data_IF_295411915709
#
_entry.id   IF_295411915709
#
_cell.length_a   1.000
_cell.length_b   1.000
_cell.length_c   1.000
_cell.angle_alpha   90.00
_cell.angle_beta   90.00
_cell.angle_gamma   90.00
#
_symmetry.space_group_name_H-M   'P 1'
#
loop_
_entity.id
_entity.type
_entity.pdbx_description
1 polymer ?
#
# COMPACT_ATOMS: atom_id res chain seq x y z
N UNK A 1 -17.34 1.16 7.02
CA UNK A 1 -16.31 1.31 7.97
C UNK A 1 -14.79 0.76 7.07
N UNK A 2 -13.91 0.95 7.29
CA UNK A 2 -12.25 0.48 6.87
C UNK A 2 -11.61 0.28 7.67
N UNK A 3 -10.98 -0.90 8.08
CA UNK A 3 -9.97 -1.56 8.85
C UNK A 3 -8.23 -1.30 8.01
N UNK A 4 -7.50 -0.86 8.61
CA UNK A 4 -6.15 -0.34 8.01
C UNK A 4 -5.24 -1.50 8.71
N UNK A 5 -4.26 -1.82 8.13
CA UNK A 5 -3.38 -2.62 8.61
C UNK A 5 -2.43 -2.84 7.70
N UNK A 6 -0.85 -2.79 8.78
CA UNK A 6 0.38 -2.28 8.18
C UNK A 6 1.24 -3.46 8.60
N UNK A 7 1.82 -4.44 7.33
CA UNK A 7 3.10 -5.59 7.47
C UNK A 7 4.22 -4.80 7.66
N UNK A 8 4.27 -4.77 8.96
CA UNK A 8 5.85 -4.68 9.36
C UNK A 8 6.57 -5.31 9.09
N UNK A 9 6.30 -6.53 8.76
CA UNK A 9 7.75 -7.61 8.29
C UNK A 9 7.73 -7.76 6.84
N UNK A 10 6.81 -7.63 6.20
CA UNK A 10 7.12 -7.23 4.74
C UNK A 10 7.49 -6.09 4.55
N UNK A 11 7.44 -4.89 5.32
CA UNK A 11 7.86 -4.11 5.44
C UNK A 11 9.57 -3.49 5.59
N UNK A 12 10.13 -4.21 6.58
CA UNK A 12 11.78 -4.36 6.65
C UNK A 12 11.94 -5.53 5.30
N UNK A 13 11.10 -6.76 5.34
CA UNK A 13 11.68 -7.78 4.04
C UNK A 13 11.02 -8.11 3.29
N UNK A 14 10.48 -7.65 2.09
CA UNK A 14 9.47 -8.07 1.04
C UNK A 14 9.21 -9.74 0.67
N UNK A 15 10.87 -10.25 0.84
CA UNK A 15 10.42 -11.78 0.81
C UNK A 15 9.27 -12.64 2.18
N UNK A 16 9.22 -11.54 3.19
CA UNK A 16 8.51 -12.32 4.14
C UNK A 16 7.14 -11.43 4.38
N UNK A 17 6.73 -10.56 3.37
CA UNK A 17 5.50 -10.26 3.29
C UNK A 17 4.18 -11.52 3.86
N UNK A 18 3.69 -11.36 4.67
CA UNK A 18 2.42 -11.52 5.36
C UNK A 18 1.36 -12.17 4.73
N UNK A 19 1.52 -12.59 3.51
CA UNK A 19 0.24 -12.48 2.18
C UNK A 19 -0.65 -13.54 2.75
N UNK A 20 -0.12 -14.77 3.23
CA UNK A 20 -1.34 -15.78 3.80
C UNK A 20 -2.02 -15.24 5.12
N UNK A 21 -1.29 -14.54 6.00
CA UNK A 21 -2.20 -13.98 7.29
C UNK A 21 -3.45 -13.11 6.68
N UNK A 22 -3.03 -12.18 5.69
CA UNK A 22 -3.60 -11.03 5.00
C UNK A 22 -4.65 -11.31 4.05
N UNK A 23 -4.42 -12.76 3.52
CA UNK A 23 -5.69 -13.36 2.79
C UNK A 23 -6.32 -14.01 3.54
N UNK A 24 -6.49 -14.50 4.90
CA UNK A 24 -7.11 -14.48 5.61
C UNK A 24 -7.78 -13.75 6.43
N UNK A 25 -7.20 -12.81 6.67
CA UNK A 25 -7.82 -11.68 7.12
C UNK A 25 -9.17 -11.42 6.44
N UNK A 26 -8.59 -10.73 4.74
CA UNK A 26 -9.69 -10.38 4.01
C UNK A 26 -10.35 -10.70 3.47
N UNK A 27 -10.69 -12.29 4.12
CA UNK A 27 -11.60 -13.20 3.45
C UNK A 27 -12.65 -13.40 4.81
N UNK A 28 -12.22 -13.30 6.42
CA UNK A 28 -13.44 -12.76 7.65
C UNK A 28 -13.84 -12.00 7.71
N UNK A 29 -12.64 -10.50 7.41
CA UNK A 29 -14.09 -9.28 7.95
C UNK A 29 -14.70 -8.80 6.89
N UNK A 30 -16.02 -8.40 7.79
CA UNK A 30 -16.87 -8.21 7.23
C UNK A 30 -16.68 -6.43 6.08
N UNK A 31 -15.76 -6.00 6.85
CA UNK A 31 -15.63 -4.61 6.63
C UNK A 31 -14.11 -4.01 5.47
N UNK A 32 -14.14 -3.76 4.64
CA UNK A 32 -13.03 -2.87 3.56
C UNK A 32 -11.56 -3.19 4.34
N UNK A 33 -10.55 -3.95 3.82
CA UNK A 33 -9.47 -4.17 4.55
C UNK A 33 -8.07 -3.19 3.01
N UNK A 34 -7.94 -2.56 4.05
CA UNK A 34 -6.67 -1.26 3.07
C UNK A 34 -5.19 -1.76 3.73
N UNK A 35 -4.27 -2.31 2.95
CA UNK A 35 -3.32 -2.84 3.83
C UNK A 35 -1.78 -1.88 3.41
N UNK A 36 -1.15 -1.53 3.64
CA UNK A 36 0.32 -0.90 3.66
C UNK A 36 1.26 -2.10 4.04
N UNK A 37 2.87 -1.49 3.79
CA UNK A 37 4.06 -2.05 4.60
C UNK A 37 4.78 -1.88 3.84
N UNK A 38 5.64 -1.05 3.31
CA UNK A 38 6.70 -0.88 2.25
C UNK A 38 6.56 -1.60 1.12
N UNK A 39 5.42 -1.49 -0.27
CA UNK A 39 5.08 -1.90 -0.64
C UNK A 39 5.85 -1.16 -1.79
N UNK A 40 6.70 -2.04 -2.86
CA UNK A 40 7.50 -1.48 -4.11
C UNK A 40 7.76 -1.98 -5.25
N UNK A 41 6.56 -3.04 -5.66
CA UNK A 41 6.31 -3.25 -7.10
C UNK A 41 5.09 -3.52 -7.27
N UNK A 42 4.61 -3.47 -8.74
CA UNK A 42 3.39 -3.91 -9.15
C UNK A 42 2.89 -5.17 -8.82
N UNK A 43 3.87 -6.01 -8.87
CA UNK A 43 3.53 -7.41 -8.56
C UNK A 43 3.36 -7.70 -7.35
N UNK A 44 3.73 -6.83 -6.01
CA UNK A 44 3.44 -6.73 -4.75
C UNK A 44 1.82 -6.08 -4.35
N UNK A 45 1.38 -4.94 -5.03
CA UNK A 45 0.45 -4.55 -5.31
C UNK A 45 -1.04 -5.48 -5.77
N UNK A 46 -0.61 -6.00 -6.92
CA UNK A 46 -1.47 -7.31 -7.75
C UNK A 46 -1.39 -8.68 -6.54
N UNK A 47 -0.41 -8.67 -5.81
CA UNK A 47 -0.80 -9.82 -4.80
C UNK A 47 -1.65 -9.98 -4.11
N UNK A 48 -1.84 -8.47 -3.22
CA UNK A 48 -2.67 -8.04 -2.46
C UNK A 48 -3.93 -7.61 -2.65
N UNK A 49 -4.20 -6.85 -3.90
CA UNK A 49 -5.43 -7.00 -4.16
C UNK A 49 -6.00 -8.87 -4.68
N UNK A 50 -5.37 -9.73 -5.34
CA UNK A 50 -5.78 -10.96 -5.14
C UNK A 50 -6.13 -11.24 -4.20
N UNK A 51 -6.00 -11.26 -2.91
CA UNK A 51 -5.77 -11.38 -1.62
C UNK A 51 -7.23 -11.68 -1.34
N UNK A 52 -7.58 -10.39 -1.73
CA UNK A 52 -9.27 -9.63 -1.51
C UNK A 52 -9.07 -8.28 -0.38
N UNK A 53 -7.66 -7.90 -0.46
CA UNK A 53 -7.69 -6.74 -0.25
C UNK A 53 -8.20 -5.32 -0.99
N UNK A 54 -8.77 -4.28 -0.22
CA UNK A 54 -9.53 -3.21 -1.48
C UNK A 54 -8.77 -2.23 -1.93
N UNK A 55 -7.77 -1.88 -0.81
CA UNK A 55 -7.04 -0.51 -1.02
C UNK A 55 -5.62 -0.92 -0.52
N UNK A 56 -4.66 -0.47 -1.75
CA UNK A 56 -3.16 -0.66 -1.28
C UNK A 56 -2.46 0.58 -1.10
N UNK A 57 -1.87 0.56 0.21
CA UNK A 57 -1.07 2.13 0.42
C UNK A 57 0.35 1.93 0.11
N UNK A 58 0.70 3.18 -0.66
CA UNK A 58 2.05 3.12 -1.44
C UNK A 58 2.85 4.34 -0.82
N UNK A 59 3.86 4.41 -0.55
CA UNK A 59 4.14 5.52 0.07
C UNK A 59 6.15 6.00 -0.31
N UNK A 60 6.91 5.03 0.33
CA UNK A 60 8.32 5.42 0.03
C UNK A 60 8.64 5.49 -1.50
N UNK A 61 8.09 4.38 -2.46
CA UNK A 61 8.49 4.50 -4.19
C UNK A 61 7.46 5.58 -4.14
N UNK A 62 6.47 6.19 -3.85
CA UNK A 62 6.21 7.81 -5.04
C UNK A 62 7.45 8.66 -5.06
N UNK A 63 8.25 8.79 -4.16
CA UNK A 63 8.80 9.58 -4.01
C UNK A 63 10.39 9.50 -4.94
N UNK A 64 10.66 7.97 -4.78
CA UNK A 64 11.83 7.55 -5.44
C UNK A 64 11.53 7.30 -7.22
N UNK A 65 10.03 6.83 -7.29
CA UNK A 65 10.16 6.55 -8.36
C UNK A 65 8.41 6.54 -9.16
N UNK A 66 8.56 8.34 -9.42
CA UNK A 66 6.73 8.71 -9.87
C UNK A 66 6.38 7.83 -10.92
N UNK A 67 7.32 7.79 -11.84
CA UNK A 67 7.11 6.90 -13.18
C UNK A 67 6.15 5.86 -12.49
N UNK A 68 6.51 5.03 -11.92
CA UNK A 68 5.31 3.45 -11.23
C UNK A 68 4.91 3.82 -10.46
N UNK A 69 4.46 4.47 -9.52
CA UNK A 69 3.52 4.85 -9.19
C UNK A 69 2.50 5.25 -10.00
N UNK A 70 2.46 6.33 -11.45
CA UNK A 70 1.39 6.40 -12.04
C UNK A 70 1.33 5.08 -13.00
N UNK A 71 1.95 3.99 -13.30
CA UNK A 71 1.82 3.27 -13.82
C UNK A 71 0.97 1.96 -12.88
N UNK A 72 1.43 2.43 -11.44
CA UNK A 72 0.46 1.48 -10.43
C UNK A 72 -1.07 1.94 -10.51
N UNK A 73 -1.57 3.21 -10.46
CA UNK A 73 -2.50 4.15 -10.78
C UNK A 73 -3.29 3.93 -11.98
N UNK A 74 -2.74 3.42 -13.12
CA UNK A 74 -2.86 3.56 -14.39
C UNK A 74 -3.95 1.87 -14.29
N UNK A 75 -2.85 0.82 -13.57
CA UNK A 75 -3.14 -0.54 -13.96
C UNK A 75 -4.59 -1.07 -13.28
N UNK A 76 -4.09 -0.80 -12.09
CA UNK A 76 -4.96 -1.13 -11.02
C UNK A 76 -6.53 0.23 -10.75
N UNK A 77 -5.98 1.39 -10.63
CA UNK A 77 -7.58 2.88 -10.91
C UNK A 77 -7.26 3.09 -9.34
N UNK A 78 -7.45 4.50 -9.35
CA UNK A 78 -7.86 5.27 -8.32
C UNK A 78 -8.64 4.76 -6.58
N UNK A 79 -9.19 3.85 -7.32
CA UNK A 79 -10.41 3.83 -6.30
C UNK A 79 -9.40 2.53 -5.13
N UNK A 80 -8.15 1.56 -5.83
CA UNK A 80 -7.57 0.75 -5.26
C UNK A 80 -6.26 1.17 -4.45
N UNK A 81 -5.95 2.55 -4.89
CA UNK A 81 -4.24 2.75 -4.77
C UNK A 81 -4.46 4.05 -3.73
N UNK A 82 -3.59 4.01 -2.44
CA UNK A 82 -3.98 5.06 -1.25
C UNK A 82 -2.09 5.20 -1.30
N UNK A 83 -2.12 7.03 -1.44
CA UNK A 83 -0.57 7.35 -1.10
C UNK A 83 -0.51 8.27 0.08
N UNK A 84 0.48 7.22 0.73
CA UNK A 84 0.87 7.78 1.88
C UNK A 84 2.07 8.64 1.71
N UNK A 85 1.87 9.73 2.28
CA UNK A 85 3.07 11.07 2.14
C UNK A 85 3.43 11.58 3.53
N UNK A 86 4.74 11.07 4.39
CA UNK A 86 5.31 11.78 5.67
C UNK A 86 5.55 12.95 5.42
N UNK A 87 5.50 13.88 6.10
CA UNK A 87 5.73 15.67 5.73
C UNK A 87 6.50 15.76 7.21
N UNK A 88 6.67 16.79 6.92
CA UNK A 88 7.21 17.53 8.34
C UNK A 88 7.45 19.39 7.60
N UNK A 89 7.18 20.09 9.08
CA UNK A 89 7.07 21.61 8.23
C UNK A 89 8.22 22.02 8.70
N UNK A 90 8.91 22.88 7.55
CA UNK A 90 10.01 22.89 7.81
C UNK A 90 9.83 25.11 8.05
N UNK A 91 10.61 25.71 8.74
CA UNK A 91 10.35 27.07 8.96
C UNK A 91 10.96 27.66 8.21
N UNK A 92 11.20 27.58 7.28
CA UNK A 92 11.96 28.56 5.93
C UNK A 92 11.05 28.46 4.66
N UNK A 93 9.58 27.70 5.05
CA UNK A 93 8.80 27.48 3.71
C UNK A 93 8.32 28.95 3.26
N UNK A 94 8.80 29.75 2.83
CA UNK A 94 7.70 30.68 1.74
C UNK A 94 6.67 30.28 0.93
N UNK A 95 5.86 30.51 0.40
CA UNK A 95 4.43 29.99 -0.45
C UNK A 95 4.67 31.12 -1.17
#
# INVERSE_FOLDING_TARGET
>A
KELHLVDLTGAKDPSKRQLALIEKLAKEVSVNLQVGGGIRSKAEVRALLDCGVKKVVIGSMAIKDATLCLEILKEFGSEAIVLALDTILKEDYVV
#
